data_IF_925265539125
#
_entry.id   IF_925265539125
#
_cell.length_a   1.000
_cell.length_b   1.000
_cell.length_c   1.000
_cell.angle_alpha   90.00
_cell.angle_beta   90.00
_cell.angle_gamma   90.00
#
_symmetry.space_group_name_H-M   'P 1'
#
loop_
_entity.id
_entity.type
_entity.pdbx_description
1 polymer ?
#
# COMPACT_ATOMS: atom_id res chain seq x y z
N UNK A 1 31.81 -30.88 -2.86
CA UNK A 1 30.76 -30.85 -1.74
C UNK A 1 29.31 -29.95 -2.47
N UNK A 2 28.57 -30.37 -3.22
CA UNK A 2 27.57 -29.91 -4.13
C UNK A 2 26.35 -29.87 -2.70
N UNK A 3 26.28 -28.63 -2.44
CA UNK A 3 25.54 -27.88 -1.84
C UNK A 3 23.99 -27.60 -2.57
N UNK A 4 23.39 -29.19 -2.38
CA UNK A 4 21.90 -28.63 -3.03
C UNK A 4 20.88 -27.46 -2.66
N UNK A 5 20.88 -26.27 -3.83
CA UNK A 5 20.09 -25.07 -3.27
C UNK A 5 18.52 -25.75 -4.00
N UNK A 6 17.69 -26.27 -3.09
CA UNK A 6 15.96 -26.67 -3.95
C UNK A 6 15.52 -25.70 -3.48
N UNK A 7 15.73 -24.42 -4.35
CA UNK A 7 14.85 -23.54 -4.24
C UNK A 7 14.67 -22.81 -6.00
N UNK A 8 13.50 -22.26 -6.32
CA UNK A 8 13.63 -21.22 -7.45
C UNK A 8 14.94 -20.33 -7.53
N UNK A 9 15.17 -20.20 -8.84
CA UNK A 9 17.03 -19.25 -9.05
C UNK A 9 16.09 -18.09 -8.63
N UNK A 10 17.32 -16.96 -8.66
CA UNK A 10 16.58 -15.81 -7.55
C UNK A 10 15.86 -14.91 -8.60
N UNK A 11 16.18 -14.82 -10.21
CA UNK A 11 15.26 -14.05 -11.34
C UNK A 11 14.19 -14.48 -11.07
N UNK A 12 13.51 -15.75 -10.73
CA UNK A 12 11.95 -16.09 -10.63
C UNK A 12 11.48 -15.55 -9.31
N UNK A 13 12.06 -15.42 -8.32
CA UNK A 13 11.56 -14.69 -7.09
C UNK A 13 11.74 -13.50 -7.51
N UNK A 14 12.40 -12.73 -8.23
CA UNK A 14 12.59 -11.17 -8.66
C UNK A 14 11.20 -11.39 -9.72
N UNK A 15 11.18 -12.31 -11.05
CA UNK A 15 9.99 -11.82 -11.92
C UNK A 15 8.64 -12.01 -11.59
N UNK A 16 8.48 -12.57 -10.63
CA UNK A 16 7.70 -13.02 -9.51
C UNK A 16 6.80 -11.86 -8.63
N UNK A 17 7.78 -11.02 -7.84
CA UNK A 17 7.55 -10.08 -7.61
C UNK A 17 7.16 -8.62 -8.23
N UNK A 18 7.81 -8.49 -9.00
CA UNK A 18 7.79 -7.69 -10.70
C UNK A 18 5.93 -7.53 -10.45
N UNK A 19 5.57 -8.79 -10.84
CA UNK A 19 4.55 -9.56 -11.19
C UNK A 19 3.11 -9.28 -10.64
N UNK A 20 3.59 -9.08 -9.34
CA UNK A 20 3.05 -8.90 -7.87
C UNK A 20 3.06 -7.24 -7.94
N UNK A 21 3.78 -6.80 -7.87
CA UNK A 21 3.84 -5.42 -8.00
C UNK A 21 3.26 -4.74 -8.83
N UNK A 22 3.47 -4.74 -10.02
CA UNK A 22 2.71 -4.36 -11.20
C UNK A 22 1.05 -3.94 -11.38
N UNK A 23 0.76 -5.38 -10.52
CA UNK A 23 -0.67 -5.53 -10.41
C UNK A 23 -1.09 -4.24 -8.85
N UNK A 24 -0.43 -4.31 -8.06
CA UNK A 24 -0.69 -3.82 -6.83
C UNK A 24 -0.57 -2.12 -7.32
N UNK A 25 0.64 -1.64 -8.18
CA UNK A 25 0.30 -0.29 -8.84
C UNK A 25 -1.25 0.04 -9.31
N UNK A 26 -1.94 -0.96 -9.52
CA UNK A 26 -3.16 -0.38 -9.95
C UNK A 26 -3.52 0.43 -8.97
N UNK A 27 -4.13 -0.31 -7.60
CA UNK A 27 -3.83 0.43 -6.38
C UNK A 27 -3.86 1.92 -6.49
N UNK A 28 -2.64 2.28 -7.24
CA UNK A 28 -1.91 3.67 -6.57
C UNK A 28 -2.51 4.27 -7.98
N UNK A 29 -2.63 3.61 -9.13
CA UNK A 29 -2.97 4.71 -10.33
C UNK A 29 -4.12 5.09 -10.55
N UNK A 30 -4.90 3.64 -9.80
CA UNK A 30 -6.77 4.27 -10.12
C UNK A 30 -7.10 5.32 -9.26
N UNK A 31 -6.38 5.45 -8.02
CA UNK A 31 -6.80 6.49 -7.52
C UNK A 31 -6.60 7.69 -7.61
N UNK A 32 -8.14 8.48 -7.33
CA UNK A 32 -7.93 10.34 -7.48
C UNK A 32 -6.70 11.02 -6.77
N UNK A 33 -6.45 9.83 -5.75
CA UNK A 33 -5.34 10.74 -4.92
C UNK A 33 -4.01 10.22 -4.48
N UNK A 34 -3.13 10.67 -4.08
CA UNK A 34 -2.29 9.81 -3.87
C UNK A 34 -2.19 8.76 -2.94
N UNK A 35 -3.21 8.60 -2.02
CA UNK A 35 -3.59 6.93 -1.33
C UNK A 35 -4.26 6.48 -2.22
N UNK A 36 -3.48 4.83 -1.96
CA UNK A 36 -3.79 3.95 -2.67
C UNK A 36 -5.19 3.55 -2.08
N UNK A 37 -6.37 2.84 -3.38
CA UNK A 37 -7.47 2.03 -2.94
C UNK A 37 -6.82 0.45 -1.91
N UNK A 38 -7.67 0.08 -1.19
CA UNK A 38 -7.17 -0.91 -0.61
C UNK A 38 -7.46 -2.61 -1.34
N UNK A 39 -8.73 -2.45 -1.98
CA UNK A 39 -8.99 -3.44 -2.94
C UNK A 39 -8.51 -3.52 -3.94
N UNK A 40 -7.42 -4.61 -4.35
CA UNK A 40 -6.32 -4.58 -6.04
C UNK A 40 -7.59 -5.69 -6.39
N UNK A 41 -7.92 -5.60 -7.69
CA UNK A 41 -8.14 -7.01 -8.69
C UNK A 41 -6.79 -8.01 -9.09
N UNK A 42 -6.19 -8.58 -8.74
CA UNK A 42 -5.22 -9.20 -9.32
C UNK A 42 -5.21 -9.72 -10.67
N UNK A 43 -6.12 -10.21 -11.41
CA UNK A 43 -6.58 -11.11 -12.38
C UNK A 43 -6.78 -9.38 -13.46
N UNK A 44 -7.29 -8.61 -13.37
CA UNK A 44 -7.29 -7.06 -14.48
C UNK A 44 -7.16 -6.24 -13.50
N UNK A 45 -6.36 -5.20 -14.04
CA UNK A 45 -5.80 -3.96 -14.44
C UNK A 45 -6.88 -2.80 -13.48
N UNK A 46 -7.40 -3.30 -12.15
CA UNK A 46 -8.42 -2.27 -11.81
C UNK A 46 -8.23 -2.56 -10.33
N UNK A 47 -8.96 -1.24 -9.45
CA UNK A 47 -8.83 -0.92 -8.18
C UNK A 47 -10.41 -0.64 -7.31
N UNK A 48 -10.70 -0.86 -6.48
CA UNK A 48 -11.77 0.11 -5.87
C UNK A 48 -11.28 0.45 -4.39
N UNK A 49 -12.13 1.50 -4.09
CA UNK A 49 -12.08 1.86 -2.47
C UNK A 49 -12.37 0.79 -1.45
N UNK A 50 -12.09 0.33 0.10
CA UNK A 50 -12.89 -0.08 0.22
C UNK A 50 -14.06 -0.25 0.37
N UNK A 51 -15.30 -1.06 0.97
CA UNK A 51 -16.90 -1.10 0.99
C UNK A 51 -17.39 0.21 1.94
N UNK A 52 -16.70 0.88 2.82
CA UNK A 52 -16.85 1.51 4.01
C UNK A 52 -16.43 3.20 3.49
N UNK A 53 -15.84 2.79 2.00
CA UNK A 53 -15.01 4.42 1.46
C UNK A 53 -13.23 4.94 2.33
N UNK A 54 -13.43 3.99 3.10
CA UNK A 54 -11.71 4.66 4.08
C UNK A 54 -10.45 3.21 3.90
N UNK A 55 -9.56 3.62 3.67
CA UNK A 55 -8.51 3.19 3.97
C UNK A 55 -7.47 3.53 4.93
N UNK A 56 -6.90 2.02 5.48
CA UNK A 56 -6.27 2.08 6.86
C UNK A 56 -5.27 3.04 6.84
N UNK A 57 -4.85 3.64 7.98
CA UNK A 57 -3.53 4.64 7.68
C UNK A 57 -1.97 3.85 7.45
N UNK A 58 -2.17 3.15 8.23
CA UNK A 58 -1.23 1.81 8.45
C UNK A 58 -0.61 1.84 7.35
N UNK A 59 -1.81 0.61 6.43
CA UNK A 59 -2.43 -0.25 5.57
C UNK A 59 -1.63 0.79 4.34
N UNK A 60 -1.72 2.04 4.21
CA UNK A 60 -1.18 2.86 2.91
C UNK A 60 0.07 3.09 3.36
N UNK A 61 0.81 3.45 4.48
CA UNK A 61 2.42 3.51 4.71
C UNK A 61 3.06 2.28 5.06
N UNK A 62 2.85 1.10 4.55
CA UNK A 62 3.56 0.00 5.01
C UNK A 62 4.02 -0.90 4.02
N UNK A 63 4.32 0.02 2.51
CA UNK A 63 4.47 -1.03 1.05
C UNK A 63 5.57 0.28 0.51
N UNK A 64 6.33 0.98 1.55
CA UNK A 64 7.35 1.69 0.87
C UNK A 64 8.93 1.18 1.27
N UNK A 65 9.28 -0.04 1.88
CA UNK A 65 9.92 -0.90 2.00
C UNK A 65 10.25 -1.52 1.23
N UNK A 66 9.24 -2.27 1.02
CA UNK A 66 9.11 -3.42 -0.23
C UNK A 66 9.16 -2.76 -1.54
N UNK A 67 8.91 -1.51 -1.91
CA UNK A 67 8.42 -0.98 -2.84
C UNK A 67 9.68 -0.55 -3.22
N UNK A 68 10.26 0.30 -2.36
CA UNK A 68 11.63 0.94 -2.56
C UNK A 68 12.73 -0.26 -2.73
N UNK A 69 12.99 -1.50 -2.22
CA UNK A 69 13.60 -2.74 -2.65
C UNK A 69 13.32 -3.24 -3.69
N UNK A 70 12.34 -3.30 -4.09
CA UNK A 70 11.97 -4.08 -5.60
C UNK A 70 12.69 -2.76 -6.52
N UNK A 71 12.38 -1.40 -6.36
CA UNK A 71 13.17 -0.67 -7.37
C UNK A 71 14.64 -0.85 -7.14
N UNK A 72 15.38 -0.61 -6.67
CA UNK A 72 16.79 -1.12 -6.28
C UNK A 72 17.09 -1.96 -6.88
N UNK A 73 16.01 -3.86 -6.87
CA UNK A 73 16.99 -4.58 -7.02
C UNK A 73 16.28 -4.76 -8.96
N UNK A 74 15.53 -4.38 -8.95
CA UNK A 74 14.57 -4.71 -10.97
C UNK A 74 15.34 -3.52 -11.43
N UNK A 75 15.65 -2.38 -10.99
CA UNK A 75 16.08 -1.14 -11.99
C UNK A 75 15.34 -0.08 -12.30
N UNK A 76 14.10 -0.92 -11.98
CA UNK A 76 12.81 0.27 -12.15
C UNK A 76 12.38 1.18 -10.95
N UNK A 77 12.61 2.25 -11.15
CA UNK A 77 11.67 3.31 -10.24
C UNK A 77 10.72 3.65 -9.28
N UNK A 78 9.33 3.22 -10.59
CA UNK A 78 8.45 3.02 -10.51
C UNK A 78 7.65 2.96 -9.54
N UNK A 79 8.02 1.82 -8.91
CA UNK A 79 7.73 1.29 -7.34
C UNK A 79 7.64 2.35 -5.94
N UNK A 80 9.26 2.75 -5.82
CA UNK A 80 9.61 3.77 -5.15
C UNK A 80 8.47 4.98 -5.58
N UNK A 81 8.40 5.49 -6.42
CA UNK A 81 8.25 6.68 -6.52
C UNK A 81 6.64 6.53 -6.07
N UNK A 82 5.96 5.36 -6.62
CA UNK A 82 4.34 5.29 -6.09
C UNK A 82 4.52 5.33 -4.72
N UNK A 83 4.91 4.47 -3.62
CA UNK A 83 4.55 4.47 -2.78
C UNK A 83 5.36 5.83 -1.57
N UNK A 84 6.40 5.83 -2.30
CA UNK A 84 6.75 7.66 -1.48
C UNK A 84 5.68 8.80 -1.40
N UNK A 85 5.06 8.82 -2.90
CA UNK A 85 4.50 9.97 -2.81
C UNK A 85 3.37 9.68 -1.84
N UNK A 86 2.71 8.19 -1.57
CA UNK A 86 1.78 8.41 -0.15
C UNK A 86 2.62 9.12 0.85
N UNK A 87 3.76 8.97 1.42
CA UNK A 87 4.13 9.14 2.47
C UNK A 87 4.54 10.75 2.12
N UNK A 88 4.93 11.30 1.53
CA UNK A 88 5.49 12.70 0.79
C UNK A 88 3.76 13.68 1.24
N UNK A 89 2.27 13.19 0.99
CA UNK A 89 1.00 13.58 0.90
C UNK A 89 0.83 13.43 2.18
N UNK A 90 0.59 12.42 3.28
CA UNK A 90 0.56 12.28 4.39
C UNK A 90 1.66 12.81 5.16
N UNK A 91 2.47 13.60 5.07
CA UNK A 91 3.61 14.90 5.85
C UNK A 91 2.60 15.90 5.75
N UNK A 92 2.02 16.17 4.51
CA UNK A 92 1.29 17.54 4.23
C UNK A 92 0.13 17.76 4.97
N UNK A 93 -0.44 16.52 5.28
CA UNK A 93 -1.87 16.63 5.90
C UNK A 93 -1.76 17.50 7.56
N UNK A 94 -2.92 17.69 8.04
CA UNK A 94 -2.88 18.18 9.23
C UNK A 94 -2.97 17.00 10.32
N UNK A 95 -2.06 17.70 11.66
CA UNK A 95 -1.63 16.37 12.73
C UNK A 95 -3.04 17.10 13.50
N UNK A 96 -3.61 16.06 14.70
CA UNK A 96 -3.95 16.38 15.66
C UNK A 96 -2.96 15.85 16.93
N UNK A 97 -2.96 17.16 17.41
CA UNK A 97 -1.43 16.84 18.59
C UNK A 97 -0.64 16.58 18.01
N UNK A 98 -0.19 16.23 16.83
CA UNK A 98 1.13 15.94 16.25
C UNK A 98 0.60 14.23 15.93
N UNK A 99 -0.28 13.65 16.42
CA UNK A 99 -1.12 12.40 16.11
C UNK A 99 -1.75 12.39 14.76
N UNK A 100 -1.99 11.23 14.26
CA UNK A 100 -2.16 10.52 12.86
C UNK A 100 -3.11 9.87 12.95
N UNK A 101 -4.65 9.94 12.60
CA UNK A 101 -5.75 9.43 12.16
C UNK A 101 -5.77 8.53 11.93
N UNK A 102 -6.23 6.47 12.48
CA UNK A 102 -6.29 5.82 11.97
C UNK A 102 -6.50 5.13 10.36
N UNK A 103 -7.12 6.36 9.60
CA UNK A 103 -8.31 6.21 8.70
C UNK A 103 -7.73 7.31 7.50
N UNK A 104 -8.23 7.06 6.57
CA UNK A 104 -7.55 8.06 5.35
C UNK A 104 -8.68 7.87 4.32
N UNK A 105 -9.31 8.65 3.65
CA UNK A 105 -9.97 8.34 2.77
C UNK A 105 -9.33 8.55 1.14
N UNK A 106 -9.45 7.80 0.69
CA UNK A 106 -8.86 7.78 -1.04
C UNK A 106 -9.13 8.70 -2.05
N UNK A 107 -10.69 8.60 -1.72
CA UNK A 107 -11.12 9.67 -2.77
C UNK A 107 -10.92 11.35 -2.13
N UNK A 108 -10.79 11.74 -1.35
CA UNK A 108 -10.24 12.81 -0.92
C UNK A 108 -8.74 13.45 -0.45
N UNK A 109 -8.11 11.83 -0.32
CA UNK A 109 -6.88 11.94 0.28
C UNK A 109 -6.36 12.62 1.83
N UNK A 110 -8.06 12.67 2.39
CA UNK A 110 -7.84 13.26 3.93
C UNK A 110 -8.19 12.49 4.67
N UNK A 111 -7.35 12.77 6.45
CA UNK A 111 -7.29 12.35 6.96
C UNK A 111 -9.49 12.14 7.80
N UNK A 112 -9.76 10.88 8.02
CA UNK A 112 -10.91 10.66 8.82
C UNK A 112 -10.61 10.12 10.18
N UNK A 113 -11.61 10.53 10.49
CA UNK A 113 -11.97 10.46 12.08
C UNK A 113 -11.13 11.11 13.21
N UNK A 114 -11.57 10.73 14.45
CA UNK A 114 -10.55 11.45 15.28
C UNK A 114 -9.90 10.16 16.31
N UNK A 115 -9.82 8.52 16.11
CA UNK A 115 -9.52 7.50 16.26
C UNK A 115 -7.64 7.84 16.35
N UNK A 116 -7.26 8.34 16.84
CA UNK A 116 -5.68 7.94 16.91
C UNK A 116 -5.21 6.12 17.87
N UNK A 117 -4.57 5.25 17.35
CA UNK A 117 -4.18 4.49 17.81
C UNK A 117 -2.87 4.37 17.27
N UNK A 118 -2.21 3.66 17.56
CA UNK A 118 -0.24 2.87 17.98
C UNK A 118 -0.51 1.67 17.00
N UNK A 119 -1.37 1.14 16.68
CA UNK A 119 -1.41 -0.37 16.24
C UNK A 119 -2.24 -0.44 14.94
N UNK A 120 -1.92 -1.58 14.51
CA UNK A 120 -2.62 -2.06 13.25
C UNK A 120 -4.11 -1.38 13.24
N UNK A 121 -4.29 -0.83 12.39
CA UNK A 121 -5.91 -0.42 12.72
C UNK A 121 -6.67 -1.78 12.08
N UNK A 122 -6.68 -2.58 12.13
CA UNK A 122 -8.23 -3.29 11.59
C UNK A 122 -9.12 -3.38 12.31
N UNK A 123 -10.03 -2.66 11.62
CA UNK A 123 -11.66 -2.36 12.46
C UNK A 123 -11.98 -3.95 11.90
N UNK A 124 -12.30 -4.59 13.00
CA UNK A 124 -13.28 -5.74 12.88
C UNK A 124 -14.52 -5.47 12.94
N UNK A 125 -15.63 -5.43 12.03
CA UNK A 125 -16.59 -4.70 11.66
C UNK A 125 -17.57 -6.84 12.33
N UNK A 126 -17.80 -6.44 13.30
CA UNK A 126 -18.65 -7.39 13.91
C UNK A 126 -20.04 -7.04 13.20
N UNK A 127 -20.24 -8.09 11.62
CA UNK A 127 -21.71 -8.26 11.05
C UNK A 127 -22.77 -8.72 12.19
N UNK A 128 -23.36 -8.16 13.22
CA UNK A 128 -24.66 -8.43 13.59
C UNK A 128 -25.46 -8.04 12.28
N UNK A 129 -26.17 -9.32 11.63
CA UNK A 129 -27.40 -9.77 11.17
C UNK A 129 -26.84 -10.54 10.21
#
# INVERSE_FOLDING_TARGET
>A
MDSTHKGPKPVVYLETAKNLADRLLSGFTSSPTAIPFGDVVLRDPSAHPAPDGRSSTSEVSSLQLEFNYLSSVSGDPKYSVEAMKVLEHMKTLPKVEGLVPIFINPSTGEFSGENIRLDLAVTATMSTY
#
